data_IF_706707207799
#
_entry.id   IF_706707207799
#
_cell.length_a   1.000
_cell.length_b   1.000
_cell.length_c   1.000
_cell.angle_alpha   90.00
_cell.angle_beta   90.00
_cell.angle_gamma   90.00
#
_symmetry.space_group_name_H-M   'P 1'
#
loop_
_entity.id
_entity.type
_entity.pdbx_description
1 polymer ?
#
# COMPACT_ATOMS: atom_id res chain seq x y z
N UNK A 1 -10.66 -7.80 20.10
CA UNK A 1 -10.97 -8.40 18.52
C UNK A 1 -10.21 -7.40 17.67
N UNK A 2 -9.42 -7.50 16.78
CA UNK A 2 -8.34 -7.29 16.15
C UNK A 2 -8.86 -6.43 14.62
N UNK A 3 -8.85 -5.24 14.53
CA UNK A 3 -9.20 -4.03 13.77
C UNK A 3 -8.61 -4.58 12.33
N UNK A 4 -9.12 -4.60 11.67
CA UNK A 4 -8.05 -5.07 10.39
C UNK A 4 -8.06 -3.43 9.12
N UNK A 5 -7.21 -2.80 9.17
CA UNK A 5 -6.98 -1.72 8.42
C UNK A 5 -5.70 -2.05 7.54
N UNK A 6 -6.13 -1.28 6.19
CA UNK A 6 -5.17 -1.23 5.18
C UNK A 6 -5.04 -0.09 4.07
N UNK A 7 -3.87 0.36 4.31
CA UNK A 7 -3.23 1.46 3.65
C UNK A 7 -2.85 1.53 2.28
N UNK A 8 -3.51 1.71 1.48
CA UNK A 8 -3.26 2.12 -0.48
C UNK A 8 -2.25 3.19 0.27
N UNK A 9 -1.45 3.27 -0.89
CA UNK A 9 -0.07 4.22 -1.11
C UNK A 9 0.01 4.21 -2.82
N UNK A 10 -0.55 5.53 -2.99
CA UNK A 10 -0.28 5.97 -4.27
C UNK A 10 0.62 6.57 -4.13
N UNK A 11 2.14 6.16 -4.36
CA UNK A 11 3.52 6.51 -4.39
C UNK A 11 4.30 7.50 -5.71
N UNK A 12 4.23 8.86 -5.65
CA UNK A 12 5.17 9.22 -6.71
C UNK A 12 6.70 9.78 -6.51
N UNK A 13 6.99 10.52 -6.70
CA UNK A 13 8.44 11.10 -6.34
C UNK A 13 8.32 12.44 -5.94
N UNK A 14 7.14 13.03 -5.98
CA UNK A 14 6.72 14.66 -5.85
C UNK A 14 5.45 14.23 -4.64
N UNK A 15 5.04 13.57 -4.68
CA UNK A 15 4.48 13.00 -3.39
C UNK A 15 3.73 11.93 -3.04
N UNK A 16 3.13 11.38 -1.95
CA UNK A 16 2.56 9.98 -1.48
C UNK A 16 0.75 10.29 -1.08
N UNK A 17 0.08 9.43 -2.20
CA UNK A 17 -1.53 10.08 -1.55
C UNK A 17 -1.78 8.62 -0.63
N UNK A 18 -2.09 8.76 0.84
CA UNK A 18 -2.60 7.83 1.23
C UNK A 18 -4.01 7.29 1.35
N UNK A 19 -4.32 6.17 1.37
CA UNK A 19 -5.98 6.36 1.61
C UNK A 19 -5.60 5.11 3.02
N UNK A 20 -6.73 5.12 4.05
CA UNK A 20 -6.51 4.44 5.25
C UNK A 20 -8.09 3.78 5.62
N UNK A 21 -8.45 2.40 5.27
CA UNK A 21 -9.89 1.95 5.33
C UNK A 21 -9.83 0.40 6.10
N UNK A 22 -10.82 0.47 6.38
CA UNK A 22 -11.27 -0.52 7.09
C UNK A 22 -12.33 -1.48 5.88
N UNK A 23 -12.31 -2.59 5.70
CA UNK A 23 -12.85 -3.52 5.37
C UNK A 23 -13.97 -4.27 6.07
N UNK A 24 -15.24 -4.01 5.58
CA UNK A 24 -16.29 -4.42 6.28
C UNK A 24 -17.41 -5.30 5.93
N UNK A 25 -17.44 -6.77 6.27
CA UNK A 25 -18.23 -7.72 5.62
C UNK A 25 -19.88 -7.31 6.17
N UNK A 26 -20.14 -6.92 4.33
CA UNK A 26 -22.03 -6.69 4.18
C UNK A 26 -22.27 -5.40 4.41
N UNK A 27 -21.03 -4.66 4.22
CA UNK A 27 -21.41 -3.40 4.27
C UNK A 27 -20.14 -2.29 3.31
N UNK A 28 -20.27 -1.17 2.88
CA UNK A 28 -19.39 -0.71 2.57
C UNK A 28 -18.11 -0.62 2.97
N UNK A 29 -17.43 -0.22 2.69
CA UNK A 29 -15.89 -0.02 3.73
C UNK A 29 -15.63 1.14 3.99
N UNK A 30 -15.17 1.34 5.44
CA UNK A 30 -15.32 2.57 6.04
C UNK A 30 -13.66 2.81 5.80
N UNK A 31 -13.81 4.11 4.96
CA UNK A 31 -12.67 5.31 4.64
C UNK A 31 -12.65 6.00 5.80
N UNK A 32 -11.10 5.94 6.54
CA UNK A 32 -11.11 6.90 7.73
C UNK A 32 -10.46 7.90 7.45
N UNK A 33 -9.35 8.10 6.66
CA UNK A 33 -8.61 9.58 5.82
C UNK A 33 -7.69 9.07 4.53
N UNK A 34 -8.29 10.17 3.53
CA UNK A 34 -7.13 10.11 2.51
C UNK A 34 -6.56 11.50 2.28
N UNK A 35 -5.30 11.50 2.78
CA UNK A 35 -4.27 12.38 2.91
C UNK A 35 -2.82 13.03 1.66
N UNK A 36 -2.29 13.80 1.40
CA UNK A 36 -1.07 13.95 0.36
C UNK A 36 -0.37 13.88 1.35
N UNK A 37 0.84 13.62 1.31
CA UNK A 37 2.01 14.12 2.05
C UNK A 37 3.10 13.93 1.30
N UNK A 38 4.54 15.05 1.90
CA UNK A 38 5.24 14.50 1.08
C UNK A 38 6.14 13.38 1.09
N UNK A 39 7.29 12.92 0.11
CA UNK A 39 7.70 11.66 -0.15
C UNK A 39 8.59 11.48 1.04
N UNK A 40 8.10 11.22 1.99
CA UNK A 40 9.02 10.86 2.93
C UNK A 40 8.31 9.28 4.10
N UNK A 41 9.06 8.14 3.78
CA UNK A 41 8.45 7.53 5.10
C UNK A 41 8.11 7.72 6.17
N UNK A 42 9.01 8.44 6.64
CA UNK A 42 8.11 9.15 8.41
C UNK A 42 6.82 9.92 8.29
N UNK A 43 6.50 10.32 7.30
CA UNK A 43 4.78 11.01 6.94
C UNK A 43 4.17 9.26 6.56
N UNK A 44 4.34 8.65 6.51
CA UNK A 44 3.50 7.15 6.68
C UNK A 44 3.58 6.86 8.24
N UNK A 45 4.60 6.83 8.85
CA UNK A 45 4.89 6.68 10.73
C UNK A 45 4.06 7.31 11.41
N UNK A 46 3.92 8.79 10.86
CA UNK A 46 3.12 9.78 11.38
C UNK A 46 1.44 9.66 11.01
N UNK A 47 1.58 9.19 10.10
CA UNK A 47 -0.66 8.83 9.39
C UNK A 47 -0.69 7.42 10.21
N UNK A 48 0.02 6.37 10.57
CA UNK A 48 -0.13 5.00 10.96
C UNK A 48 -0.19 5.75 12.82
N UNK A 49 0.77 6.13 13.28
CA UNK A 49 0.39 6.51 14.64
C UNK A 49 -0.85 7.96 15.02
N UNK A 50 -0.95 8.80 13.98
CA UNK A 50 -2.32 9.68 14.60
C UNK A 50 -3.73 8.86 13.73
N UNK A 51 -3.62 7.88 13.19
CA UNK A 51 -4.83 6.87 12.92
C UNK A 51 -4.89 6.28 14.50
N UNK A 52 -4.25 5.21 14.77
CA UNK A 52 -4.26 4.74 16.03
C UNK A 52 -5.13 5.46 17.21
N UNK A 53 -4.32 6.86 17.32
CA UNK A 53 -4.64 7.27 18.22
C UNK A 53 -6.51 8.34 18.00
N UNK A 54 -6.61 8.78 17.06
CA UNK A 54 -8.18 8.76 16.52
C UNK A 54 -8.94 7.15 17.16
N UNK A 55 -8.42 6.14 16.21
CA UNK A 55 -9.13 4.94 16.82
C UNK A 55 -9.33 4.44 18.34
N UNK A 56 -9.05 4.62 18.93
CA UNK A 56 -8.20 4.08 20.46
C UNK A 56 -6.90 3.72 20.26
N UNK A 57 -6.37 3.93 21.87
CA UNK A 57 -5.13 2.91 22.18
C UNK A 57 -5.05 2.25 22.37
N UNK A 58 -6.23 1.28 22.82
CA UNK A 58 -6.60 0.26 23.69
C UNK A 58 -6.92 -0.94 22.61
N UNK A 59 -7.26 -0.52 21.41
CA UNK A 59 -7.28 -1.74 20.33
C UNK A 59 -6.20 -1.96 20.06
N UNK A 60 -6.14 -3.65 19.37
CA UNK A 60 -5.11 -4.29 18.77
C UNK A 60 -5.59 -3.52 17.48
N UNK A 61 -4.40 -3.90 16.55
CA UNK A 61 -4.61 -3.51 14.82
C UNK A 61 -3.98 -4.28 13.96
N UNK A 62 -4.34 -4.69 13.19
CA UNK A 62 -3.54 -5.32 11.55
C UNK A 62 -3.63 -4.17 10.92
N UNK A 63 -2.73 -3.24 10.77
CA UNK A 63 -1.91 -2.21 9.63
C UNK A 63 -1.29 -2.91 8.66
N UNK A 64 -1.71 -3.27 7.41
CA UNK A 64 -1.06 -3.29 6.28
C UNK A 64 -0.86 -2.62 5.23
N UNK A 65 0.23 -1.82 5.07
CA UNK A 65 0.63 -1.05 4.01
C UNK A 65 0.75 -1.34 2.47
N UNK A 66 0.30 -0.98 1.17
CA UNK A 66 0.78 -1.53 0.37
C UNK A 66 0.92 -0.23 -0.63
N UNK A 67 1.63 -0.27 -1.75
CA UNK A 67 2.19 0.50 -3.39
C UNK A 67 2.26 -0.56 -4.22
N UNK A 68 2.06 0.39 -5.78
CA UNK A 68 2.19 -0.69 -6.81
C UNK A 68 3.88 -0.62 -7.00
N UNK A 69 4.16 -1.59 -7.56
CA UNK A 69 5.36 -1.54 -8.33
C UNK A 69 5.71 -0.34 -9.18
N UNK A 70 6.47 0.27 -8.95
CA UNK A 70 7.36 1.85 -10.26
C UNK A 70 8.33 2.18 -9.84
N UNK A 71 8.55 3.51 -9.59
CA UNK A 71 9.83 4.17 -9.77
C UNK A 71 10.88 4.13 -8.43
N UNK A 72 9.80 3.94 -7.38
CA UNK A 72 10.67 3.83 -6.19
C UNK A 72 11.05 2.47 -5.86
N UNK A 73 10.99 1.56 -6.88
CA UNK A 73 11.44 0.38 -6.50
C UNK A 73 11.30 -0.28 -4.82
N UNK A 74 12.34 -0.78 -3.99
CA UNK A 74 12.12 -1.13 -2.80
C UNK A 74 12.67 -0.55 -1.80
N UNK A 75 12.99 0.53 -1.76
CA UNK A 75 13.47 1.75 -1.11
C UNK A 75 12.30 1.92 0.28
N UNK A 76 11.16 2.33 -0.12
CA UNK A 76 10.23 2.57 0.50
C UNK A 76 9.47 2.02 1.32
N UNK A 77 9.54 0.10 0.85
CA UNK A 77 9.29 -1.09 1.32
C UNK A 77 10.65 -1.74 2.48
N UNK A 78 11.38 -1.15 2.12
CA UNK A 78 12.65 -2.01 2.96
C UNK A 78 12.58 -0.43 4.65
N UNK A 79 12.56 0.31 4.10
CA UNK A 79 12.44 1.88 5.47
C UNK A 79 10.79 1.21 5.96
N UNK A 80 9.95 1.03 5.12
CA UNK A 80 8.50 0.88 6.25
C UNK A 80 8.59 -0.38 7.07
N UNK A 81 9.76 -1.76 6.25
CA UNK A 81 9.73 -3.28 7.09
C UNK A 81 10.84 -2.94 7.90
N UNK A 82 11.57 -1.73 8.04
CA UNK A 82 12.93 -1.72 9.05
C UNK A 82 11.92 -1.07 10.69
N UNK A 83 11.17 -0.21 9.83
CA UNK A 83 10.05 0.43 11.26
C UNK A 83 9.35 -0.56 11.54
N UNK A 84 9.18 -1.88 11.66
CA UNK A 84 7.95 -2.74 11.55
C UNK A 84 6.83 -2.50 11.26
N UNK A 85 6.74 -1.73 9.80
CA UNK A 85 5.29 -1.56 9.45
C UNK A 85 5.03 -2.45 8.35
N UNK A 86 4.16 -3.35 8.28
CA UNK A 86 3.53 -4.31 7.17
C UNK A 86 3.57 -3.70 5.86
N UNK A 87 4.60 -3.84 4.89
CA UNK A 87 4.29 -3.20 3.76
C UNK A 87 4.04 -4.62 2.42
N UNK A 88 3.52 -4.08 1.34
CA UNK A 88 3.43 -5.56 0.03
C UNK A 88 3.86 -4.15 -0.44
N UNK A 89 4.87 -4.97 -1.60
CA UNK A 89 4.53 -4.52 -3.13
C UNK A 89 3.57 -4.99 -4.08
N UNK A 90 2.59 -4.58 -4.73
CA UNK A 90 1.58 -5.17 -5.76
C UNK A 90 2.43 -5.08 -6.96
N UNK A 91 2.14 -5.96 -7.75
CA UNK A 91 2.48 -6.03 -9.06
C UNK A 91 1.79 -5.28 -9.73
N UNK A 92 1.99 -4.27 -11.25
CA UNK A 92 0.82 -3.49 -11.50
C UNK A 92 0.09 -4.16 -12.32
N UNK A 93 -0.39 -5.07 -13.27
CA UNK A 93 -0.46 -5.87 -14.28
C UNK A 93 -1.99 -7.03 -13.61
N UNK A 94 -1.93 -6.71 -12.52
CA UNK A 94 -2.42 -8.24 -11.09
C UNK A 94 -3.57 -6.97 -10.92
N UNK A 95 -3.23 -5.72 -10.23
CA UNK A 95 -4.61 -4.89 -9.71
C UNK A 95 -6.17 -5.36 -10.72
N UNK A 96 -7.17 -5.39 -10.03
CA UNK A 96 -8.75 -5.39 -10.68
C UNK A 96 -8.49 -3.84 -10.82
N UNK A 97 -8.79 -3.30 -12.41
CA UNK A 97 -8.77 -2.03 -12.58
C UNK A 97 -10.62 -2.33 -12.75
N UNK A 98 -11.71 -1.31 -12.29
CA UNK A 98 -12.94 -1.50 -12.20
C UNK A 98 -13.39 -0.88 -13.83
N UNK A 99 -14.20 -1.60 -14.29
CA UNK A 99 -14.24 -1.03 -15.97
C UNK A 99 -15.56 0.28 -15.66
N UNK A 100 -14.68 1.02 -16.63
CA UNK A 100 -15.43 2.71 -17.18
C UNK A 100 -14.78 3.25 -15.75
N UNK A 101 -14.04 3.33 -15.35
CA UNK A 101 -13.67 4.54 -14.70
C UNK A 101 -12.70 5.57 -15.61
N UNK A 102 -12.71 6.44 -15.73
CA UNK A 102 -12.38 7.63 -16.97
C UNK A 102 -11.33 8.51 -16.57
N UNK A 103 -11.31 8.83 -15.26
CA UNK A 103 -10.44 10.06 -14.25
C UNK A 103 -9.61 9.37 -13.09
N UNK A 104 -7.95 9.00 -13.55
CA UNK A 104 -7.66 8.70 -12.72
C UNK A 104 -7.08 9.76 -11.55
N UNK A 105 -7.15 9.83 -10.25
CA UNK A 105 -6.75 10.31 -9.24
C UNK A 105 -5.97 9.76 -8.63
N UNK A 106 -5.48 10.45 -7.79
CA UNK A 106 -3.91 10.16 -7.02
C UNK A 106 -4.88 9.03 -5.48
N UNK A 107 -6.05 9.71 -5.32
CA UNK A 107 -6.50 9.66 -4.31
C UNK A 107 -7.65 8.08 -4.39
N UNK A 108 -8.16 8.18 -5.93
CA UNK A 108 -8.69 6.31 -6.58
C UNK A 108 -7.62 6.02 -6.12
N UNK A 109 -6.48 6.22 -6.81
CA UNK A 109 -5.64 5.24 -7.02
C UNK A 109 -5.32 4.69 -5.45
N UNK A 110 -4.99 5.48 -4.76
CA UNK A 110 -4.80 5.18 -3.25
C UNK A 110 -5.62 4.24 -2.72
N UNK A 111 -7.30 4.60 -3.03
CA UNK A 111 -8.50 3.77 -2.51
C UNK A 111 -8.16 2.29 -3.17
N UNK A 112 -8.00 2.40 -4.71
CA UNK A 112 -7.72 1.11 -5.33
C UNK A 112 -6.91 0.27 -4.90
N UNK A 113 -5.84 0.52 -4.45
CA UNK A 113 -4.69 0.17 -3.41
C UNK A 113 -4.93 -0.73 -2.27
N UNK A 114 -5.60 0.02 -1.65
CA UNK A 114 -6.53 -0.16 0.05
C UNK A 114 -7.53 -1.57 -0.20
N UNK A 115 -7.93 -1.49 -1.41
CA UNK A 115 -9.53 -2.19 -1.65
C UNK A 115 -8.51 -3.52 -2.14
N UNK A 116 -7.61 -3.67 -2.54
CA UNK A 116 -7.08 -4.74 -3.23
C UNK A 116 -6.27 -5.27 -1.88
N UNK A 117 -5.07 -4.76 -1.31
CA UNK A 117 -4.96 -5.55 0.23
C UNK A 117 -6.02 -5.66 0.89
N UNK A 118 -7.54 -5.31 0.89
CA UNK A 118 -8.47 -5.84 2.08
C UNK A 118 -9.13 -6.88 1.03
N UNK A 119 -9.28 -7.08 -0.27
CA UNK A 119 -10.20 -8.43 -0.72
C UNK A 119 -8.96 -9.09 -1.74
N UNK A 120 -7.55 -9.20 -1.41
CA UNK A 120 -6.71 -9.74 -2.42
C UNK A 120 -6.70 -9.76 -3.74
N UNK A 121 -7.13 -8.84 -4.64
CA UNK A 121 -7.26 -9.29 -6.06
C UNK A 121 -5.67 -8.58 -6.78
N UNK A 122 -4.56 -9.05 -6.02
CA UNK A 122 -3.54 -8.58 -6.05
C UNK A 122 -2.05 -10.02 -6.00
N UNK A 123 -1.18 -9.69 -7.06
CA UNK A 123 0.21 -10.51 -7.05
C UNK A 123 1.03 -9.63 -6.17
N UNK A 124 1.71 -10.24 -5.24
CA UNK A 124 2.64 -9.39 -4.22
C UNK A 124 4.06 -9.74 -4.60
N UNK A 125 5.02 -8.62 -5.43
CA UNK A 125 5.96 -8.66 -5.74
C UNK A 125 7.35 -9.55 -4.82
N UNK A 126 6.93 -8.83 -3.74
CA UNK A 126 8.20 -9.16 -2.75
C UNK A 126 7.26 -10.23 -1.63
N UNK A 127 6.30 -11.03 -2.38
CA UNK A 127 5.99 -12.12 -1.21
C UNK A 127 6.91 -13.60 -1.93
N UNK A 128 7.36 -14.33 -0.44
CA UNK A 128 7.06 -16.14 -0.51
C UNK A 128 8.68 -16.30 -1.36
N UNK A 129 10.01 -15.19 -1.20
CA UNK A 129 11.17 -16.00 -2.45
C UNK A 129 11.83 -16.15 -1.44
N UNK A 130 12.11 -17.75 -1.92
CA UNK A 130 13.74 -17.94 -0.87
C UNK A 130 14.64 -17.91 -1.59
N UNK A 131 15.48 -17.04 -0.09
CA UNK A 131 16.70 -16.47 -0.46
C UNK A 131 17.74 -16.73 -1.89
N UNK A 132 17.84 -16.14 -2.54
CA UNK A 132 18.86 -15.96 -3.99
C UNK A 132 18.00 -15.83 -4.96
N UNK A 133 17.03 -16.34 -5.05
CA UNK A 133 15.75 -16.85 -6.34
C UNK A 133 15.32 -15.71 -6.31
N UNK A 134 14.98 -14.88 -5.34
CA UNK A 134 14.20 -13.64 -4.85
C UNK A 134 15.16 -12.23 -5.81
N UNK A 135 16.08 -12.38 -4.64
CA UNK A 135 16.91 -10.94 -5.20
C UNK A 135 16.78 -10.94 -7.08
N UNK A 136 17.10 -12.05 -7.71
CA UNK A 136 17.18 -12.39 -9.22
C UNK A 136 15.60 -11.63 -9.48
N UNK A 137 14.84 -12.03 -9.85
CA UNK A 137 13.53 -11.79 -9.73
C UNK A 137 12.89 -10.53 -9.83
N UNK A 138 13.22 -10.11 -8.29
CA UNK A 138 13.30 -8.58 -7.44
C UNK A 138 13.50 -7.54 -8.56
N UNK A 139 15.25 -8.10 -9.36
CA UNK A 139 15.82 -6.84 -10.25
C UNK A 139 15.74 -7.05 -11.13
N UNK A 140 15.10 -8.09 -12.00
CA UNK A 140 14.77 -8.44 -12.90
C UNK A 140 13.15 -7.42 -13.33
N UNK A 141 12.42 -7.79 -12.65
CA UNK A 141 11.21 -7.09 -12.49
C UNK A 141 11.27 -5.37 -12.48
N UNK A 142 12.14 -4.92 -11.58
CA UNK A 142 12.87 -3.45 -11.16
C UNK A 142 12.79 -2.41 -12.41
N UNK A 143 13.89 -3.61 -13.46
CA UNK A 143 14.68 -3.24 -14.39
C UNK A 143 13.78 -3.32 -15.47
N UNK A 144 12.77 -4.04 -15.66
CA UNK A 144 11.88 -3.81 -16.76
C UNK A 144 11.25 -2.91 -16.52
N UNK A 145 10.55 -2.32 -15.34
CA UNK A 145 9.20 -1.11 -14.80
C UNK A 145 10.59 0.38 -15.42
N UNK A 146 11.85 -0.42 -14.95
CA UNK A 146 13.14 0.82 -15.82
C UNK A 146 12.67 1.41 -16.68
N UNK A 147 12.89 0.53 -17.76
CA UNK A 147 13.10 0.72 -19.29
C UNK A 147 11.48 0.84 -19.90
N UNK A 148 10.70 1.24 -19.14
CA UNK A 148 9.35 1.27 -19.88
C UNK A 148 9.46 3.13 -19.73
#
# INVERSE_FOLDING_TARGET
>A
MKRIIRIGMDVHSTNYTLCAMEPIIGEDDRIFATVDVTPDYKNILMFIENLKMKLGVDNQYDIQCGYEAGCLGYSLYNQLTAANVKCVILAPTTMLTPQGVRVKTDARDARMIAQCLSYGGYHAVVRQIKRGLILQIKTDFFNRLAMV
#
